data_IF_198968973966
#
_entry.id   IF_198968973966
#
_cell.length_a   1.000
_cell.length_b   1.000
_cell.length_c   1.000
_cell.angle_alpha   90.00
_cell.angle_beta   90.00
_cell.angle_gamma   90.00
#
_symmetry.space_group_name_H-M   'P 1'
#
loop_
_entity.id
_entity.type
_entity.pdbx_description
1 polymer ?
#
# COMPACT_ATOMS: atom_id res chain seq x y z
N UNK A 1 -2.03 3.58 -25.99
CA UNK A 1 -3.14 1.88 -25.76
C UNK A 1 -2.81 1.39 -24.61
N UNK A 2 -3.20 0.66 -24.30
CA UNK A 2 -3.54 -0.62 -23.16
C UNK A 2 -2.79 -1.74 -23.27
N UNK A 3 -1.75 -2.53 -22.64
CA UNK A 3 -1.37 -3.83 -22.98
C UNK A 3 -1.36 -4.60 -21.50
N UNK A 4 -1.90 -5.75 -21.75
CA UNK A 4 -1.67 -7.08 -20.94
C UNK A 4 -0.63 -7.43 -20.24
N UNK A 5 -0.05 -7.54 -19.13
CA UNK A 5 1.45 -8.50 -18.89
C UNK A 5 1.27 -8.72 -17.59
N UNK A 6 1.54 -10.26 -17.57
CA UNK A 6 1.79 -11.07 -16.61
C UNK A 6 3.54 -11.17 -15.84
N UNK A 7 3.31 -10.60 -14.64
CA UNK A 7 4.43 -10.86 -14.23
C UNK A 7 4.83 -12.63 -13.27
N UNK A 8 5.43 -13.77 -13.47
CA UNK A 8 5.78 -14.13 -12.72
C UNK A 8 6.87 -14.86 -11.91
N UNK A 9 7.19 -15.54 -11.02
CA UNK A 9 8.52 -16.10 -10.95
C UNK A 9 8.82 -17.49 -10.83
N UNK A 10 9.97 -17.31 -11.41
CA UNK A 10 10.59 -18.53 -11.47
C UNK A 10 11.13 -19.02 -10.09
N UNK A 11 10.85 -20.15 -9.46
CA UNK A 11 10.69 -21.02 -8.38
C UNK A 11 12.06 -21.60 -8.19
N UNK A 12 13.55 -21.46 -9.06
CA UNK A 12 14.33 -22.43 -9.48
C UNK A 12 15.20 -21.29 -8.71
N UNK A 13 15.35 -19.73 -9.75
CA UNK A 13 16.54 -19.11 -9.72
C UNK A 13 16.21 -17.98 -8.85
N UNK A 14 14.34 -17.57 -8.63
CA UNK A 14 14.11 -16.36 -8.29
C UNK A 14 14.08 -15.47 -9.12
N UNK A 15 13.51 -15.71 -10.14
CA UNK A 15 13.79 -14.48 -11.44
C UNK A 15 12.57 -14.21 -11.33
N UNK A 16 12.05 -12.84 -12.12
CA UNK A 16 10.59 -12.59 -12.89
C UNK A 16 10.60 -13.05 -13.84
N UNK A 17 10.04 -13.43 -14.43
CA UNK A 17 9.54 -13.97 -15.56
C UNK A 17 8.73 -12.74 -16.41
N UNK A 18 8.21 -12.48 -17.07
CA UNK A 18 7.26 -11.22 -17.89
C UNK A 18 6.98 -11.52 -19.09
N UNK A 19 5.64 -11.19 -19.42
CA UNK A 19 5.41 -11.39 -20.78
C UNK A 19 3.66 -11.09 -20.86
N UNK A 20 4.01 -10.45 -22.57
CA UNK A 20 2.87 -9.88 -23.00
C UNK A 20 2.21 -10.61 -24.38
N UNK A 21 1.56 -11.70 -23.65
CA UNK A 21 0.80 -12.87 -24.43
C UNK A 21 0.68 -11.90 -25.83
N UNK A 22 -0.17 -11.65 -26.12
CA UNK A 22 -0.73 -10.51 -27.01
C UNK A 22 0.27 -10.24 -28.54
N UNK A 23 1.81 -10.21 -27.73
CA UNK A 23 2.71 -9.52 -28.51
C UNK A 23 3.78 -10.63 -28.52
N UNK A 24 3.23 -11.85 -28.01
CA UNK A 24 4.40 -12.65 -27.80
C UNK A 24 5.86 -12.07 -27.49
N UNK A 25 5.96 -10.93 -26.57
CA UNK A 25 6.97 -10.46 -25.95
C UNK A 25 7.51 -10.96 -24.63
N UNK A 26 8.19 -11.63 -23.79
CA UNK A 26 8.89 -11.94 -23.34
C UNK A 26 10.22 -11.71 -22.70
N UNK A 27 10.71 -11.67 -21.41
CA UNK A 27 11.72 -10.99 -21.03
C UNK A 27 11.40 -11.60 -19.34
N UNK A 28 13.03 -11.26 -18.88
CA UNK A 28 13.35 -11.82 -17.34
C UNK A 28 14.13 -10.91 -16.78
N UNK A 29 13.80 -10.73 -15.17
CA UNK A 29 14.80 -9.92 -14.64
C UNK A 29 14.71 -10.19 -13.41
N UNK A 30 15.76 -9.67 -12.52
CA UNK A 30 15.84 -9.97 -11.29
C UNK A 30 15.12 -8.85 -10.40
N UNK A 31 14.33 -7.91 -10.58
CA UNK A 31 13.75 -7.29 -9.87
C UNK A 31 12.60 -6.59 -10.84
N UNK A 32 11.03 -6.33 -10.31
CA UNK A 32 10.10 -6.11 -11.16
C UNK A 32 10.35 -4.36 -11.82
N UNK A 33 11.23 -3.60 -11.04
CA UNK A 33 11.70 -2.48 -12.00
C UNK A 33 11.87 -2.70 -13.19
N UNK A 34 12.96 -3.99 -13.20
CA UNK A 34 13.98 -3.87 -14.34
C UNK A 34 12.77 -4.68 -15.27
N UNK A 35 12.52 -6.00 -14.82
CA UNK A 35 11.22 -6.48 -15.62
C UNK A 35 10.44 -5.76 -16.40
N UNK A 36 9.49 -4.44 -15.35
CA UNK A 36 8.65 -3.34 -16.45
C UNK A 36 9.88 -2.84 -17.42
N UNK A 37 11.49 -2.30 -16.81
CA UNK A 37 11.81 -1.72 -18.16
C UNK A 37 11.79 -2.58 -19.63
N UNK A 38 12.17 -4.18 -19.12
CA UNK A 38 12.94 -4.99 -20.56
C UNK A 38 11.34 -5.04 -21.10
N UNK A 39 10.17 -5.20 -20.77
CA UNK A 39 9.40 -5.83 -21.26
C UNK A 39 8.70 -4.77 -22.39
N UNK A 40 8.83 -3.54 -21.77
CA UNK A 40 8.59 -2.31 -22.55
C UNK A 40 9.60 -2.16 -23.67
N UNK A 41 10.67 -2.64 -23.45
CA UNK A 41 11.65 -2.68 -24.55
C UNK A 41 11.62 -3.64 -25.53
N UNK A 42 11.11 -4.88 -24.67
CA UNK A 42 10.19 -5.89 -25.90
C UNK A 42 9.23 -5.73 -26.30
N UNK A 43 8.19 -5.06 -26.22
CA UNK A 43 7.42 -4.73 -26.98
C UNK A 43 7.19 -3.44 -27.84
N UNK A 44 8.37 -2.86 -27.74
CA UNK A 44 8.58 -1.78 -28.54
C UNK A 44 9.23 -2.63 -29.75
N UNK A 45 9.59 -3.61 -30.10
CA UNK A 45 9.48 -4.35 -31.41
C UNK A 45 8.83 -4.61 -32.13
N UNK A 46 7.39 -4.43 -31.61
CA UNK A 46 5.84 -5.03 -32.01
C UNK A 46 4.94 -3.66 -32.16
N UNK A 47 5.30 -2.55 -31.30
CA UNK A 47 4.11 -1.13 -31.25
C UNK A 47 5.09 -0.14 -30.67
N UNK A 48 4.78 0.90 -31.57
CA UNK A 48 5.34 2.10 -31.44
C UNK A 48 5.16 3.05 -30.22
N UNK A 49 4.03 2.54 -29.70
CA UNK A 49 3.72 3.19 -28.56
C UNK A 49 3.92 2.77 -26.91
N UNK A 50 4.96 1.48 -26.92
CA UNK A 50 5.75 0.74 -26.09
C UNK A 50 5.84 1.51 -24.72
N UNK A 51 6.42 2.41 -25.16
CA UNK A 51 6.81 3.65 -24.06
C UNK A 51 6.09 4.62 -23.53
N UNK A 52 4.77 4.60 -23.77
CA UNK A 52 4.00 5.49 -23.58
C UNK A 52 2.80 4.76 -23.08
N UNK A 53 2.68 3.49 -23.59
CA UNK A 53 1.42 3.17 -23.12
C UNK A 53 1.21 2.28 -21.83
N UNK A 54 -0.29 2.26 -21.14
CA UNK A 54 -0.49 1.95 -19.92
C UNK A 54 -0.24 0.34 -19.85
N UNK A 55 0.55 -0.68 -18.73
CA UNK A 55 1.02 -1.87 -18.13
C UNK A 55 -0.31 -1.88 -17.80
N UNK A 56 -1.56 -2.98 -18.16
CA UNK A 56 -2.25 -3.35 -16.82
C UNK A 56 -1.20 -4.51 -16.36
N UNK A 57 -1.12 -4.85 -15.28
CA UNK A 57 0.08 -5.45 -14.18
C UNK A 57 -0.34 -6.68 -13.67
N UNK A 58 -0.68 -7.75 -13.70
CA UNK A 58 -1.28 -9.09 -13.16
C UNK A 58 0.28 -9.73 -12.55
N UNK A 59 0.31 -10.28 -11.41
CA UNK A 59 1.41 -11.05 -10.72
C UNK A 59 1.23 -12.17 -10.04
N UNK A 60 1.11 -13.73 -10.75
CA UNK A 60 1.16 -14.60 -10.47
C UNK A 60 2.55 -15.24 -9.59
N UNK A 61 2.28 -15.27 -8.42
CA UNK A 61 2.76 -15.72 -7.19
C UNK A 61 2.76 -17.27 -6.50
N UNK A 62 3.73 -17.95 -6.18
CA UNK A 62 3.54 -19.32 -5.87
C UNK A 62 2.40 -18.96 -4.97
N UNK A 63 2.17 -20.35 -4.28
CA UNK A 63 0.63 -20.14 -3.16
C UNK A 63 1.14 -19.87 -2.14
N UNK A 64 2.34 -20.26 -1.71
CA UNK A 64 2.61 -19.61 -0.40
C UNK A 64 3.26 -17.87 -0.06
N UNK A 65 3.77 -17.60 -1.21
CA UNK A 65 4.08 -16.32 -1.32
C UNK A 65 2.68 -15.35 -1.72
N UNK A 66 2.04 -16.11 -2.63
CA UNK A 66 0.51 -15.08 -2.24
C UNK A 66 -0.59 -14.78 -1.21
N UNK A 67 -0.46 -15.96 -0.53
CA UNK A 67 -1.15 -16.01 0.88
C UNK A 67 -0.65 -15.14 1.59
N UNK A 68 0.76 -14.91 1.69
CA UNK A 68 1.71 -14.61 2.66
C UNK A 68 1.69 -12.71 2.15
N UNK A 69 1.11 -12.26 1.02
CA UNK A 69 1.04 -11.13 0.58
C UNK A 69 -0.20 -10.64 1.06
N UNK A 70 -1.53 -11.33 0.78
CA UNK A 70 -2.84 -11.30 1.04
C UNK A 70 -3.22 -11.33 2.38
N UNK A 71 -2.16 -11.85 3.33
CA UNK A 71 -2.66 -11.70 4.79
C UNK A 71 -1.86 -10.56 5.53
N UNK A 72 -1.00 -10.17 4.52
CA UNK A 72 -0.10 -8.90 5.25
C UNK A 72 -1.07 -7.39 4.87
N UNK A 73 -1.72 -7.69 3.34
CA UNK A 73 -2.74 -6.94 2.95
C UNK A 73 -4.14 -6.77 3.90
N UNK A 74 -4.30 -7.76 4.20
CA UNK A 74 -5.26 -7.49 5.17
C UNK A 74 -5.18 -7.16 6.56
N UNK A 75 -4.00 -7.90 7.09
CA UNK A 75 -3.73 -6.84 8.18
C UNK A 75 -3.51 -5.04 8.17
N UNK A 76 -2.94 -5.13 7.31
CA UNK A 76 -3.12 -3.38 6.69
C UNK A 76 -4.43 -2.86 6.51
N UNK A 77 -5.20 -3.32 6.18
CA UNK A 77 -6.70 -2.92 6.21
C UNK A 77 -7.17 -2.55 7.38
N UNK A 78 -7.10 -3.89 8.20
CA UNK A 78 -7.77 -3.61 9.89
C UNK A 78 -7.13 -2.35 10.50
N UNK A 79 -5.67 -2.86 10.13
CA UNK A 79 -4.52 -1.72 11.05
C UNK A 79 -5.31 0.07 10.79
N UNK A 80 -5.62 0.03 9.47
CA UNK A 80 -5.67 1.61 9.08
C UNK A 80 -7.40 1.78 9.54
N UNK A 81 -7.97 0.75 9.64
CA UNK A 81 -9.50 0.97 10.10
C UNK A 81 -9.22 0.96 11.65
N UNK A 82 -8.77 0.35 12.71
CA UNK A 82 -8.30 0.49 13.94
C UNK A 82 -7.73 1.82 14.31
N UNK A 83 -6.91 2.43 13.36
CA UNK A 83 -6.35 3.77 13.41
C UNK A 83 -6.63 4.65 13.04
N UNK A 84 -8.37 4.92 12.42
CA UNK A 84 -8.86 5.73 11.65
C UNK A 84 -10.19 5.89 13.83
N UNK A 85 -10.02 4.56 14.26
CA UNK A 85 -11.15 4.29 15.40
C UNK A 85 -10.38 5.20 16.46
N UNK A 86 -9.16 4.73 16.44
CA UNK A 86 -8.59 5.17 18.00
C UNK A 86 -8.20 6.57 17.56
N UNK A 87 -8.24 7.35 16.36
CA UNK A 87 -7.96 8.78 16.27
C UNK A 87 -9.47 9.40 16.33
N UNK A 88 -10.56 9.18 16.05
CA UNK A 88 -11.75 9.63 16.61
C UNK A 88 -12.11 9.33 18.16
N UNK A 89 -12.11 8.20 18.90
CA UNK A 89 -12.11 7.92 20.11
C UNK A 89 -10.93 9.02 20.95
N UNK A 90 -9.40 9.17 20.30
CA UNK A 90 -8.65 10.19 21.06
C UNK A 90 -8.96 11.85 20.87
N UNK A 91 -10.16 11.74 19.70
CA UNK A 91 -10.54 13.03 19.95
C UNK A 91 -11.67 13.37 21.27
N UNK A 92 -12.49 12.63 20.64
CA UNK A 92 -13.93 12.69 21.87
C UNK A 92 -13.25 12.23 23.02
N UNK A 93 -12.31 12.09 23.53
CA UNK A 93 -12.19 11.55 25.03
C UNK A 93 -11.22 12.96 25.01
N UNK A 94 -10.66 13.39 24.53
CA UNK A 94 -9.88 15.05 24.42
C UNK A 94 -11.03 15.98 25.32
N UNK A 95 -11.81 16.26 24.65
CA UNK A 95 -13.21 16.86 25.00
C UNK A 95 -13.93 16.38 25.73
N UNK A 96 -14.43 15.23 26.13
CA UNK A 96 -14.86 14.79 26.82
C UNK A 96 -14.29 15.14 28.64
N UNK A 97 -13.05 14.96 28.59
CA UNK A 97 -11.70 15.31 29.54
C UNK A 97 -11.91 16.79 29.59
N UNK A 98 -11.69 17.83 28.57
CA UNK A 98 -12.05 19.34 28.71
C UNK A 98 -13.53 19.78 29.57
N UNK A 99 -14.33 19.10 28.53
CA UNK A 99 -15.81 19.58 29.34
C UNK A 99 -15.82 18.88 30.80
N UNK A 100 -15.10 18.23 31.23
CA UNK A 100 -15.38 17.87 32.96
C UNK A 100 -14.52 18.92 33.44
N UNK A 101 -13.87 19.62 33.09
CA UNK A 101 -12.81 20.96 33.48
C UNK A 101 -11.14 20.43 33.91
N UNK A 102 -10.89 19.14 33.15
CA UNK A 102 -9.84 18.41 33.41
C UNK A 102 -8.70 19.39 32.47
N UNK A 103 -7.66 19.62 32.70
CA UNK A 103 -6.56 20.12 32.38
C UNK A 103 -5.92 19.22 31.29
N UNK A 104 -5.24 20.00 30.33
CA UNK A 104 -4.42 19.21 29.16
C UNK A 104 -3.24 18.71 29.28
N UNK A 105 -2.43 18.83 30.94
CA UNK A 105 -1.52 17.71 31.53
C UNK A 105 -2.07 16.72 32.44
N UNK A 106 -3.18 16.53 32.84
CA UNK A 106 -3.82 15.38 33.89
C UNK A 106 -4.34 14.55 32.37
N UNK A 107 -4.94 15.51 31.65
CA UNK A 107 -5.52 14.44 30.40
C UNK A 107 -4.57 13.80 29.19
N UNK A 108 -3.45 14.25 29.69
CA UNK A 108 -1.88 13.80 28.83
C UNK A 108 -1.72 12.43 29.34
N UNK A 109 -1.73 12.73 31.29
CA UNK A 109 -1.61 11.33 31.78
C UNK A 109 -2.64 10.30 31.86
N UNK A 110 -3.70 10.78 31.52
CA UNK A 110 -5.10 9.72 31.57
C UNK A 110 -4.91 9.06 30.02
N UNK A 111 -4.59 9.77 28.84
CA UNK A 111 -4.53 9.18 27.61
C UNK A 111 -3.80 8.71 27.16
N UNK A 112 -2.33 8.84 28.16
CA UNK A 112 -1.45 7.86 27.90
C UNK A 112 -0.60 8.86 26.54
N UNK A 113 -0.86 9.98 26.53
CA UNK A 113 -0.52 11.00 25.52
C UNK A 113 0.35 12.50 25.95
N UNK A 114 1.47 12.87 24.73
CA UNK A 114 1.74 14.57 25.81
C UNK A 114 0.81 15.26 25.96
N UNK A 115 0.77 16.42 26.79
CA UNK A 115 -0.24 17.78 26.93
C UNK A 115 0.13 18.36 25.24
N UNK A 116 0.89 18.76 24.69
CA UNK A 116 0.72 18.86 23.06
C UNK A 116 0.38 18.30 21.87
N UNK A 117 0.25 16.80 22.47
CA UNK A 117 -1.41 16.04 21.65
C UNK A 117 -2.47 15.77 22.14
N UNK A 118 -2.76 16.15 23.16
CA UNK A 118 -3.93 16.73 23.76
C UNK A 118 -4.49 18.09 23.13
N UNK A 119 -3.33 19.06 23.26
CA UNK A 119 -3.67 20.35 22.54
C UNK A 119 -3.91 20.40 21.08
N UNK A 120 -3.26 19.79 20.23
CA UNK A 120 -3.61 19.22 18.95
C UNK A 120 -5.30 18.67 18.57
N UNK A 121 -5.36 17.63 19.83
CA UNK A 121 -7.19 17.36 19.32
C UNK A 121 -7.90 17.93 19.67
N UNK A 122 -7.42 18.79 20.54
CA UNK A 122 -8.36 19.73 20.70
C UNK A 122 -8.64 21.42 19.62
N UNK A 123 -8.09 21.28 19.02
CA UNK A 123 -8.17 22.50 17.72
C UNK A 123 -9.08 22.06 16.93
N UNK A 124 -9.36 21.09 17.18
CA UNK A 124 -10.43 19.98 15.93
C UNK A 124 -11.50 19.99 16.64
N UNK A 125 -12.54 20.19 16.77
CA UNK A 125 -14.04 20.17 16.96
C UNK A 125 -14.47 18.33 16.27
N UNK A 126 -14.81 17.68 17.25
CA UNK A 126 -15.62 16.35 16.94
C UNK A 126 -16.88 17.00 16.28
N UNK A 127 -17.09 16.25 15.18
CA UNK A 127 -18.62 16.30 14.66
C UNK A 127 -19.72 15.64 15.35
#
# INVERSE_FOLDING_TARGET
MTYEVTYSIDDESGWWVVEAPEHNAVTQAKTLTTARKRIREALSLFVEDANTAELVETFRLPPGLEQSVRVLEGIRARFQEVQREQQDASRKAAWALRRAGIGTRDSGLLMDLTHQRVAQLLDSEPE
#
